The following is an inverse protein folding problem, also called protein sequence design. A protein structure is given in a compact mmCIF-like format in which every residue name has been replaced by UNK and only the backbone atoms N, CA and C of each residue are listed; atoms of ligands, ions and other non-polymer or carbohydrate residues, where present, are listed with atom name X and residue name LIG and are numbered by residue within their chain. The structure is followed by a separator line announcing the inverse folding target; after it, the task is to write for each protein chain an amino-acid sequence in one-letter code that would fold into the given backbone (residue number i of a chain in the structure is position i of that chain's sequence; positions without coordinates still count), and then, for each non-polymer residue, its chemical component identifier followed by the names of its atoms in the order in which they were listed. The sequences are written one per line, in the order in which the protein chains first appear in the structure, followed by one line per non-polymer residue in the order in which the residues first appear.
data_IF_979231327431
#
_entry.id   IF_979231327431
#
_cell.length_a   1.000
_cell.length_b   1.000
_cell.length_c   1.000
_cell.angle_alpha   90.00
_cell.angle_beta   90.00
_cell.angle_gamma   90.00
#
_symmetry.space_group_name_H-M   'P 1'
#
loop_
_entity.id
_entity.type
_entity.pdbx_description
1 polymer ?
#
# COMPACT_ATOMS: atom_id res chain seq x y z
N UNK A 1 -6.72 -1.42 -9.46
CA UNK A 1 -7.41 -0.90 -8.46
C UNK A 1 -6.11 -0.18 -7.63
N UNK A 2 -6.45 1.35 -7.56
CA UNK A 2 -5.38 2.15 -6.89
C UNK A 2 -6.20 2.73 -5.76
N UNK A 3 -5.33 2.39 -4.73
CA UNK A 3 -5.78 2.60 -3.12
C UNK A 3 -4.69 3.91 -2.53
N UNK A 4 -5.11 5.27 -2.29
CA UNK A 4 -4.95 5.77 -1.60
C UNK A 4 -4.59 6.04 -0.38
N UNK A 5 -3.66 6.20 0.53
CA UNK A 5 -3.65 6.19 1.82
C UNK A 5 -4.90 7.53 2.45
N UNK A 6 -5.97 7.88 3.11
CA UNK A 6 -6.40 8.95 3.93
C UNK A 6 -5.66 10.00 3.81
N UNK A 7 -4.72 10.23 4.63
CA UNK A 7 -3.65 11.07 4.98
C UNK A 7 -3.14 12.29 3.68
N UNK A 8 -3.40 11.64 2.61
CA UNK A 8 -3.03 12.02 1.35
C UNK A 8 -4.53 12.55 0.67
N UNK A 9 -4.48 13.90 0.49
CA UNK A 9 -5.55 14.57 -0.39
C UNK A 9 -5.53 13.77 -2.05
N UNK A 10 -6.75 12.99 -2.11
CA UNK A 10 -6.91 12.70 -3.77
C UNK A 10 -8.11 12.77 -3.90
N UNK A 11 -8.33 12.72 -5.38
CA UNK A 11 -9.92 12.63 -6.35
C UNK A 11 -9.73 11.37 -7.47
N UNK A 12 -10.30 10.90 -7.04
CA UNK A 12 -10.50 10.03 -8.68
C UNK A 12 -11.08 10.47 -9.72
N UNK A 13 -10.78 10.51 -10.85
CA UNK A 13 -10.50 10.80 -12.31
C UNK A 13 -11.09 10.11 -13.23
N UNK A 14 -12.03 10.58 -14.04
CA UNK A 14 -12.28 9.51 -15.01
C UNK A 14 -10.75 9.70 -16.46
N UNK A 15 -10.58 8.18 -16.12
CA UNK A 15 -9.06 7.65 -17.07
C UNK A 15 -9.49 7.67 -18.51
N UNK A 16 -8.46 8.28 -19.34
CA UNK A 16 -8.05 8.82 -20.42
C UNK A 16 -8.47 7.12 -21.19
N UNK A 17 -8.98 7.40 -22.48
CA UNK A 17 -9.22 6.04 -22.90
C UNK A 17 -8.12 5.56 -23.64
N UNK A 18 -7.72 4.34 -23.64
CA UNK A 18 -6.32 3.55 -23.83
C UNK A 18 -6.54 2.63 -24.69
N UNK A 19 -7.87 2.37 -25.45
CA UNK A 19 -8.00 0.97 -26.31
C UNK A 19 -9.35 0.38 -25.86
N UNK A 20 -10.01 -0.21 -26.71
CA UNK A 20 -11.25 -0.78 -26.51
C UNK A 20 -11.01 -2.23 -25.21
N UNK A 21 -11.39 -2.25 -24.31
CA UNK A 21 -11.01 -3.39 -23.36
C UNK A 21 -9.96 -3.61 -22.73
N UNK A 22 -9.15 -2.14 -23.08
CA UNK A 22 -7.97 -2.06 -22.10
C UNK A 22 -9.07 -1.26 -20.56
N UNK A 23 -8.49 -1.49 -19.45
CA UNK A 23 -8.86 -1.36 -18.21
C UNK A 23 -7.96 -0.04 -17.43
N UNK A 24 -8.18 0.81 -17.18
CA UNK A 24 -7.72 2.04 -16.74
C UNK A 24 -8.70 2.97 -15.23
N UNK A 25 -7.76 3.41 -14.54
CA UNK A 25 -7.67 3.72 -13.48
C UNK A 25 -7.23 4.97 -13.23
N UNK A 26 -7.51 6.43 -12.55
CA UNK A 26 -6.99 7.08 -12.66
C UNK A 26 -7.14 8.20 -11.52
N UNK A 27 -6.60 7.81 -10.47
CA UNK A 27 -6.46 8.98 -9.43
C UNK A 27 -5.27 10.52 -9.68
N UNK A 28 -6.10 11.07 -9.01
CA UNK A 28 -5.00 13.01 -8.92
C UNK A 28 -4.85 12.89 -7.46
N UNK A 29 -3.19 13.42 -7.09
CA UNK A 29 -2.83 13.69 -5.40
C UNK A 29 -2.91 14.81 -5.59
N UNK A 30 -3.30 15.57 -4.51
CA UNK A 30 -2.71 16.71 -4.39
C UNK A 30 -1.42 17.25 -3.72
N UNK A 31 -0.29 18.03 -4.05
CA UNK A 31 0.72 17.98 -3.22
C UNK A 31 0.79 19.30 -2.93
N UNK A 32 1.70 20.28 -1.87
CA UNK A 32 1.77 21.49 -1.23
C UNK A 32 1.70 22.38 -2.64
N UNK A 33 2.80 22.15 -3.71
CA UNK A 33 2.90 23.07 -4.84
C UNK A 33 2.03 22.32 -6.03
N UNK A 34 1.32 21.22 -6.07
CA UNK A 34 1.41 21.00 -7.44
C UNK A 34 0.26 19.47 -7.38
N UNK A 35 0.01 18.86 -8.24
CA UNK A 35 -0.70 17.70 -8.50
C UNK A 35 0.01 16.95 -9.13
N UNK A 36 0.05 15.59 -8.63
CA UNK A 36 0.33 14.37 -9.42
C UNK A 36 -0.46 13.42 -9.98
N UNK A 37 -0.75 12.85 -11.31
CA UNK A 37 -1.75 12.19 -11.54
C UNK A 37 -0.87 10.78 -11.55
N UNK A 38 -1.95 9.62 -10.72
CA UNK A 38 -1.46 8.36 -11.04
C UNK A 38 -2.24 7.49 -12.19
N UNK A 39 -1.71 7.05 -12.80
CA UNK A 39 -2.51 6.04 -13.76
C UNK A 39 -2.59 4.26 -13.43
N UNK A 40 -3.34 4.17 -13.17
CA UNK A 40 -3.24 2.59 -13.40
C UNK A 40 -4.07 1.89 -14.62
N UNK A 41 -2.97 1.15 -15.49
CA UNK A 41 -3.57 0.56 -16.46
C UNK A 41 -3.42 -1.14 -16.68
N UNK A 42 -4.01 -1.97 -16.85
CA UNK A 42 -4.49 -3.30 -17.47
C UNK A 42 -4.59 -3.46 -18.58
N UNK A 43 -3.68 -3.46 -19.51
CA UNK A 43 -3.87 -4.24 -20.74
C UNK A 43 -3.90 -5.66 -21.08
N UNK A 44 -5.51 -6.43 -21.38
CA UNK A 44 -5.32 -7.89 -21.58
C UNK A 44 -4.84 -8.32 -22.82
N UNK A 45 -3.93 -9.60 -22.40
CA UNK A 45 -3.12 -9.72 -24.23
C UNK A 45 -3.48 -9.69 -25.49
N UNK A 46 -5.11 -10.30 -25.78
CA UNK A 46 -5.59 -9.93 -26.67
C UNK A 46 -5.93 -8.52 -27.57
N UNK A 47 -5.77 -7.63 -26.64
CA UNK A 47 -6.24 -6.19 -26.96
C UNK A 47 -5.25 -5.15 -27.32
N UNK A 48 -5.76 -4.57 -28.32
CA UNK A 48 -5.06 -3.30 -28.64
C UNK A 48 -4.49 -1.85 -27.54
N UNK A 49 -3.27 -1.66 -27.15
CA UNK A 49 -2.78 -0.46 -26.48
C UNK A 49 -3.31 0.97 -27.21
N UNK A 50 -3.73 2.12 -27.22
CA UNK A 50 -3.72 3.27 -27.52
C UNK A 50 -3.10 4.24 -26.83
N UNK A 51 -2.06 4.44 -26.59
CA UNK A 51 -1.24 5.26 -25.28
C UNK A 51 -0.90 6.73 -26.20
N UNK A 52 -1.72 6.78 -26.82
CA UNK A 52 -1.38 8.20 -27.91
C UNK A 52 -1.76 9.49 -26.81
N UNK A 53 -3.08 9.41 -26.31
CA UNK A 53 -3.71 10.37 -25.53
C UNK A 53 -3.28 10.35 -24.50
N UNK A 54 -2.75 9.57 -23.37
CA UNK A 54 -2.08 9.21 -22.37
C UNK A 54 -0.98 10.02 -21.92
N UNK A 55 -0.01 9.70 -23.20
CA UNK A 55 1.31 10.21 -23.33
C UNK A 55 1.39 11.85 -23.21
N UNK A 56 0.23 11.98 -24.10
CA UNK A 56 -0.05 13.67 -24.46
C UNK A 56 -0.24 14.06 -23.46
N UNK A 57 -1.30 13.74 -22.67
CA UNK A 57 -1.71 14.33 -21.26
C UNK A 57 -0.25 14.42 -20.03
N UNK A 58 0.83 13.20 -20.59
CA UNK A 58 1.92 13.48 -19.24
C UNK A 58 2.92 14.28 -19.95
N UNK A 59 3.18 15.24 -21.22
CA UNK A 59 3.27 16.54 -21.12
C UNK A 59 3.42 17.50 -20.47
N UNK A 60 1.64 17.44 -19.95
CA UNK A 60 1.02 18.79 -19.11
C UNK A 60 0.89 19.01 -18.10
N UNK A 61 1.15 17.28 -17.64
CA UNK A 61 0.66 17.62 -15.98
C UNK A 61 2.07 16.58 -15.50
N UNK A 62 1.94 16.54 -14.41
CA UNK A 62 3.14 15.37 -13.20
C UNK A 62 2.37 14.40 -13.55
N UNK A 63 3.01 13.00 -14.12
CA UNK A 63 2.68 11.44 -13.93
C UNK A 63 3.16 10.74 -13.39
N UNK A 64 2.47 9.72 -12.95
CA UNK A 64 2.79 8.32 -12.85
C UNK A 64 2.00 7.48 -13.17
N UNK A 65 2.56 6.62 -14.37
CA UNK A 65 2.00 5.75 -15.37
C UNK A 65 2.52 4.57 -14.79
N UNK A 66 2.09 3.37 -14.54
CA UNK A 66 2.07 1.87 -14.00
C UNK A 66 1.36 0.87 -14.45
N UNK A 67 1.38 -0.73 -14.42
CA UNK A 67 0.05 -1.27 -14.55
C UNK A 67 1.28 -2.23 -15.63
N UNK A 68 0.26 -3.30 -15.91
CA UNK A 68 0.80 -4.44 -16.72
C UNK A 68 0.41 -4.34 -18.21
N UNK A 69 1.02 -3.68 -19.40
CA UNK A 69 0.75 -3.13 -20.53
C UNK A 69 0.74 -4.63 -21.49
N UNK A 70 0.91 -5.84 -21.21
CA UNK A 70 1.17 -6.93 -21.73
C UNK A 70 2.05 -6.65 -23.17
N UNK A 71 3.29 -5.82 -23.05
CA UNK A 71 3.61 -4.79 -23.85
C UNK A 71 5.02 -5.42 -23.73
N UNK A 72 5.72 -5.91 -24.85
CA UNK A 72 6.91 -6.85 -25.44
C UNK A 72 7.74 -5.75 -26.02
N UNK A 73 9.04 -5.41 -26.06
CA UNK A 73 10.05 -4.57 -26.97
C UNK A 73 11.46 -4.80 -26.23
N UNK A 74 12.46 -5.28 -27.30
CA UNK A 74 13.74 -5.36 -26.27
C UNK A 74 14.52 -4.08 -25.84
N UNK A 75 13.84 -3.04 -26.19
CA UNK A 75 14.14 -1.94 -25.40
C UNK A 75 13.68 -1.61 -23.61
N UNK A 76 12.44 -2.16 -23.81
CA UNK A 76 12.39 -2.71 -22.25
C UNK A 76 12.37 -3.44 -21.60
N UNK A 77 12.36 -4.87 -22.49
CA UNK A 77 12.96 -5.60 -21.79
C UNK A 77 14.32 -6.57 -22.75
N UNK A 78 15.73 -6.46 -22.89
CA UNK A 78 16.33 -6.98 -23.36
C UNK A 78 16.49 -8.20 -23.79
N UNK A 79 15.34 -9.46 -22.87
CA UNK A 79 15.09 -10.77 -22.96
C UNK A 79 13.84 -11.33 -24.03
N UNK A 80 13.71 -9.91 -24.31
CA UNK A 80 11.98 -10.57 -24.82
C UNK A 80 12.26 -10.06 -26.43
N UNK A 81 11.05 -10.95 -27.08
CA UNK A 81 10.48 -10.38 -28.54
C UNK A 81 9.57 -9.67 -28.58
N UNK A 82 9.81 -8.43 -29.83
CA UNK A 82 9.04 -7.32 -29.76
C UNK A 82 7.82 -7.62 -30.27
N UNK A 83 6.43 -7.10 -29.64
CA UNK A 83 5.37 -7.43 -30.23
C UNK A 83 4.79 -6.12 -30.80
N UNK A 84 3.69 -6.04 -30.89
CA UNK A 84 3.29 -4.60 -31.90
C UNK A 84 3.18 -4.18 -31.03
N UNK A 85 2.24 -3.63 -30.19
CA UNK A 85 1.69 -2.97 -28.78
C UNK A 85 3.42 -2.63 -28.17
N UNK A 86 4.58 -3.56 -28.04
CA UNK A 86 5.72 -2.43 -27.19
C UNK A 86 6.60 -1.73 -28.33
N UNK A 87 6.22 -2.00 -29.68
CA UNK A 87 6.79 -1.27 -30.77
C UNK A 87 6.11 0.44 -30.85
N UNK A 88 4.61 0.06 -30.57
CA UNK A 88 3.80 1.10 -30.97
C UNK A 88 4.41 1.98 -29.24
N UNK A 89 4.51 1.15 -28.24
CA UNK A 89 4.65 2.16 -27.11
C UNK A 89 6.25 3.26 -26.97
N UNK A 90 7.21 2.19 -27.57
CA UNK A 90 8.44 3.17 -27.81
C UNK A 90 8.97 3.98 -28.80
N UNK A 91 7.73 3.87 -30.14
CA UNK A 91 7.92 4.74 -30.85
C UNK A 91 7.27 6.11 -30.11
N UNK A 92 5.70 5.97 -29.52
CA UNK A 92 5.71 6.79 -28.96
C UNK A 92 6.58 7.58 -27.60
N UNK A 93 7.37 6.68 -27.12
CA UNK A 93 8.24 7.27 -26.26
C UNK A 93 8.95 8.44 -26.68
N UNK A 94 9.76 7.53 -28.40
CA UNK A 94 10.75 8.76 -28.25
C UNK A 94 10.14 9.91 -28.56
N UNK A 95 8.73 9.65 -29.46
CA UNK A 95 8.49 11.00 -29.21
C UNK A 95 7.94 12.38 -28.05
N UNK A 96 8.11 11.59 -27.38
CA UNK A 96 7.79 12.18 -25.86
C UNK A 96 8.84 12.00 -25.22
N UNK A 97 9.97 12.63 -24.66
CA UNK A 97 11.21 12.90 -24.28
C UNK A 97 11.18 13.20 -22.07
N UNK A 98 9.82 13.86 -22.16
CA UNK A 98 9.32 13.86 -20.83
C UNK A 98 8.82 13.32 -20.17
N UNK A 99 9.05 11.75 -20.50
CA UNK A 99 8.21 10.54 -20.11
C UNK A 99 9.42 9.86 -20.19
N UNK A 100 9.91 8.95 -18.61
CA UNK A 100 10.98 8.19 -18.66
C UNK A 100 10.26 6.92 -18.21
N UNK A 101 10.84 5.79 -19.05
CA UNK A 101 10.80 4.40 -18.34
C UNK A 101 12.01 4.15 -17.15
N UNK A 102 11.28 3.83 -15.56
CA UNK A 102 12.16 3.57 -15.20
C UNK A 102 12.50 2.10 -14.84
N UNK A 103 12.04 1.05 -15.67
CA UNK A 103 12.33 -0.14 -15.08
C UNK A 103 13.53 -0.59 -15.78
N UNK A 104 14.36 -1.36 -15.07
CA UNK A 104 15.57 -2.13 -14.83
C UNK A 104 15.85 -3.13 -16.32
N UNK A 105 14.61 -3.70 -16.61
CA UNK A 105 14.84 -4.39 -17.47
C UNK A 105 14.67 -5.72 -16.97
N UNK A 106 14.64 -5.72 -15.49
CA UNK A 106 14.78 -6.73 -14.73
C UNK A 106 13.23 -7.84 -15.17
N UNK A 107 12.99 -9.49 -14.96
CA UNK A 107 11.87 -10.04 -15.60
C UNK A 107 10.89 -9.71 -13.99
N UNK A 108 9.36 -9.29 -14.46
CA UNK A 108 8.51 -9.22 -13.16
C UNK A 108 7.51 -10.42 -13.06
N UNK A 109 7.81 -11.50 -13.78
CA UNK A 109 6.75 -12.38 -14.02
C UNK A 109 7.53 -13.59 -13.68
N UNK A 110 7.39 -14.84 -12.82
CA UNK A 110 7.97 -16.01 -12.32
C UNK A 110 8.28 -16.89 -13.70
N UNK A 111 7.53 -16.68 -15.20
CA UNK A 111 7.96 -17.40 -16.03
C UNK A 111 8.96 -16.82 -17.06
N UNK A 112 9.09 -15.53 -16.46
CA UNK A 112 10.35 -14.60 -17.58
C UNK A 112 9.43 -13.17 -18.17
N UNK A 113 9.36 -12.28 -18.37
CA UNK A 113 9.23 -11.24 -19.27
C UNK A 113 9.35 -10.40 -17.66
N UNK A 114 9.26 -8.81 -18.46
CA UNK A 114 9.01 -7.08 -17.86
C UNK A 114 7.84 -7.41 -18.54
N UNK A 115 6.28 -7.81 -17.82
CA UNK A 115 5.15 -7.34 -18.29
C UNK A 115 4.43 -5.83 -17.86
N UNK A 116 4.76 -5.51 -16.47
CA UNK A 116 4.66 -4.00 -15.26
C UNK A 116 5.86 -3.16 -15.98
N UNK A 117 4.61 -2.22 -16.32
CA UNK A 117 5.51 -1.05 -16.65
C UNK A 117 5.44 0.19 -16.01
N UNK A 118 6.22 0.86 -15.61
CA UNK A 118 6.27 2.35 -14.75
C UNK A 118 7.08 3.15 -15.70
N UNK A 119 6.42 4.32 -15.83
CA UNK A 119 6.66 5.43 -16.75
C UNK A 119 6.21 6.82 -15.62
N UNK A 120 7.52 7.60 -15.66
CA UNK A 120 7.14 8.79 -14.83
C UNK A 120 7.94 10.03 -15.61
N UNK A 121 6.94 11.21 -15.42
CA UNK A 121 7.69 12.45 -15.86
C UNK A 121 9.49 12.82 -15.51
N UNK A 122 10.00 13.28 -16.48
CA UNK A 122 10.90 13.05 -16.52
C UNK A 122 11.85 14.08 -14.75
N UNK A 123 11.02 14.92 -14.23
CA UNK A 123 11.31 15.57 -13.55
C UNK A 123 10.84 15.35 -12.05
N UNK A 124 10.61 14.12 -11.93
CA UNK A 124 10.55 13.30 -10.42
C UNK A 124 11.72 12.53 -10.49
N UNK A 125 12.60 12.86 -9.98
CA UNK A 125 13.96 11.21 -10.00
C UNK A 125 13.57 10.35 -8.91
N UNK A 126 13.27 9.60 -8.87
CA UNK A 126 12.59 8.54 -8.31
C UNK A 126 14.17 7.41 -7.17
N UNK A 127 13.84 7.52 -6.49
CA UNK A 127 14.84 6.09 -5.50
C UNK A 127 13.78 5.26 -5.76
N UNK A 128 14.43 3.98 -6.84
CA UNK A 128 13.58 2.55 -6.97
C UNK A 128 14.24 1.32 -6.08
N UNK A 129 13.18 0.67 -5.37
CA UNK A 129 13.68 -0.26 -4.48
C UNK A 129 12.80 -1.25 -5.16
N UNK A 130 13.17 -2.85 -4.97
CA UNK A 130 12.82 -3.93 -5.36
C UNK A 130 12.20 -4.61 -4.62
N UNK A 131 10.63 -4.11 -4.07
CA UNK A 131 10.37 -4.82 -3.14
C UNK A 131 8.72 -5.19 -3.01
N UNK A 132 8.38 -7.28 -3.00
CA UNK A 132 7.08 -7.68 -2.52
C UNK A 132 6.57 -8.65 -4.00
N UNK A 133 6.13 -9.67 -3.25
CA UNK A 133 5.94 -10.79 -4.66
C UNK A 133 4.97 -11.65 -4.14
N UNK A 134 4.01 -11.43 -5.39
CA UNK A 134 3.16 -12.33 -6.11
C UNK A 134 4.34 -13.32 -6.89
N UNK A 135 3.33 -13.86 -8.11
CA UNK A 135 3.95 -14.39 -9.17
C UNK A 135 4.45 -13.21 -9.94
N UNK A 136 3.82 -11.98 -9.99
CA UNK A 136 4.53 -10.40 -10.21
C UNK A 136 4.94 -10.39 -9.46
N UNK A 137 7.11 -9.49 -9.29
CA UNK A 137 7.48 -8.74 -8.48
C UNK A 137 6.76 -7.15 -8.80
N UNK A 138 6.36 -7.09 -7.26
CA UNK A 138 5.76 -5.51 -7.25
C UNK A 138 6.76 -4.39 -6.89
N UNK A 139 6.60 -3.69 -7.61
CA UNK A 139 7.99 -1.92 -7.65
C UNK A 139 7.44 -1.27 -6.99
N UNK A 140 8.55 -0.89 -5.51
CA UNK A 140 8.20 0.33 -5.10
C UNK A 140 9.14 1.36 -6.10
N UNK A 141 8.49 2.45 -5.92
CA UNK A 141 8.81 3.90 -6.51
C UNK A 141 8.64 4.86 -5.53
N UNK A 142 9.99 5.25 -4.78
CA UNK A 142 9.82 6.73 -3.64
C UNK A 142 9.90 8.15 -4.54
N UNK A 143 8.89 9.01 -4.54
CA UNK A 143 9.11 10.05 -5.18
C UNK A 143 8.84 11.38 -3.95
N UNK A 144 10.35 12.03 -3.97
CA UNK A 144 10.42 12.54 -2.77
C UNK A 144 9.59 14.15 -3.50
N UNK A 145 8.58 14.38 -2.41
CA UNK A 145 7.52 14.93 -2.97
C UNK A 145 6.70 15.98 -1.97
N UNK A 146 6.91 17.27 -1.41
CA UNK A 146 6.48 18.33 -0.48
C UNK A 146 4.86 18.13 -0.31
N UNK A 147 4.65 17.21 0.23
CA UNK A 147 2.67 16.82 1.17
C UNK A 147 2.07 18.42 1.59
N UNK A 148 1.02 18.33 1.37
CA UNK A 148 0.13 19.20 1.67
C UNK A 148 0.27 19.02 3.12
N UNK A 149 0.37 20.14 4.62
CA UNK A 149 0.64 20.30 5.63
C UNK A 149 -0.78 19.54 5.84
N UNK A 150 -0.55 18.77 6.80
CA UNK A 150 -1.95 18.30 7.78
C UNK A 150 -2.72 19.17 8.15
N UNK A 151 -4.49 18.46 8.14
CA UNK A 151 -5.03 19.40 8.42
C UNK A 151 -4.92 20.03 9.81
N UNK A 152 -5.11 21.34 9.84
CA UNK A 152 -5.13 21.88 11.74
C UNK A 152 -6.30 21.82 12.34
N UNK A 153 -5.29 21.65 13.88
CA UNK A 153 -6.25 20.71 14.85
C UNK A 153 -7.76 21.36 14.88
N UNK A 154 -8.14 20.52 15.00
CA UNK A 154 -9.99 20.66 15.44
C UNK A 154 -9.85 21.58 16.37
N UNK A 155 -10.87 22.96 16.80
CA UNK A 155 -11.28 23.35 18.01
C UNK A 155 -11.06 22.83 18.88
N UNK A 156 -10.70 23.43 20.17
CA UNK A 156 -11.35 22.44 21.51
C UNK A 156 -12.41 22.60 21.96
N UNK A 157 -13.35 21.44 22.14
CA UNK A 157 -15.40 21.40 22.15
C UNK A 157 -15.12 21.49 23.76
N UNK A 158 -16.55 22.00 23.91
CA UNK A 158 -16.94 21.90 25.02
C UNK A 158 -17.18 20.45 25.67
N UNK A 159 -16.59 20.33 27.25
CA UNK A 159 -16.43 18.82 27.67
C UNK A 159 -17.78 18.86 28.80
N UNK A 160 -18.89 18.83 27.75
CA UNK A 160 -20.23 18.47 28.94
C UNK A 160 -19.85 17.25 29.74
N UNK A 161 -19.23 15.91 29.81
CA UNK A 161 -19.13 15.00 31.04
C UNK A 161 -18.38 15.85 31.84
N UNK A 162 -17.62 17.18 32.11
CA UNK A 162 -16.86 17.54 33.01
C UNK A 162 -17.97 19.14 33.67
N UNK A 163 -18.96 19.32 32.84
CA UNK A 163 -19.85 20.49 33.41
C UNK A 163 -20.07 20.45 34.29
N UNK A 164 -19.98 21.79 35.10
CA UNK A 164 -20.50 22.15 36.36
C UNK A 164 -21.78 22.74 36.03
N UNK A 165 -23.20 22.11 35.95
CA UNK A 165 -24.02 22.54 35.26
C UNK A 165 -24.90 23.21 36.68
N UNK A 166 -24.51 23.34 37.85
CA UNK A 166 -25.18 24.25 39.04
C UNK A 166 -24.78 25.50 38.63
N UNK A 167 -23.51 25.70 38.43
CA UNK A 167 -22.75 26.94 37.95
C UNK A 167 -23.26 27.87 36.72
N UNK A 168 -23.58 26.60 35.49
CA UNK A 168 -23.83 27.19 34.19
C UNK A 168 -25.61 27.95 34.78
N UNK A 169 -26.01 26.97 35.30
CA UNK A 169 -27.41 27.76 35.93
C UNK A 169 -27.83 28.91 36.87
N UNK A 170 -26.39 28.95 38.01
CA UNK A 170 -26.62 30.25 38.31
C UNK A 170 -26.17 31.19 37.52
N UNK A 171 -25.07 31.27 36.74
CA UNK A 171 -24.75 32.46 36.22
C UNK A 171 -25.52 32.63 34.99
N UNK A 172 -26.47 31.57 34.43
CA UNK A 172 -27.32 32.15 33.49
C UNK A 172 -28.54 32.82 33.94
N UNK A 173 -28.87 32.34 35.48
CA UNK A 173 -30.13 32.69 36.54
C UNK A 173 -30.28 34.36 36.75
N UNK A 174 -28.55 35.03 37.32
CA UNK A 174 -27.79 36.04 37.07
C UNK A 174 -27.89 37.06 36.18
N UNK A 175 -27.69 36.65 34.79
CA UNK A 175 -27.92 37.22 33.42
C UNK A 175 -29.20 37.63 33.68
N UNK A 176 -30.37 36.23 33.69
CA UNK A 176 -32.02 36.72 33.30
C UNK A 176 -32.43 37.83 34.56
N UNK A 177 -32.08 37.35 35.72
CA UNK A 177 -33.04 38.60 36.89
C UNK A 177 -32.38 40.00 36.43
N UNK A 178 -31.24 40.31 35.75
CA UNK A 178 -30.83 41.66 35.57
C UNK A 178 -31.18 42.28 34.08
N UNK A 179 -31.70 41.35 32.99
CA UNK A 179 -31.82 41.30 31.68
C UNK A 179 -32.48 42.10 31.22
N UNK A 180 -33.01 43.71 31.07
CA UNK A 180 -34.19 44.25 29.90
C UNK A 180 -34.21 43.69 28.25
N UNK A 181 -34.95 43.07 27.89
CA UNK A 181 -35.70 42.62 26.78
C UNK A 181 -35.11 43.58 25.44
N UNK A 182 -34.59 43.85 24.58
CA UNK A 182 -34.67 44.48 23.31
C UNK A 182 -35.53 44.97 22.56
N UNK A 183 -35.75 45.90 22.19
CA UNK A 183 -37.26 45.76 21.18
C UNK A 183 -37.14 45.46 19.76
N UNK A 184 -35.85 45.54 19.38
CA UNK A 184 -35.12 44.25 18.08
C UNK A 184 -34.85 43.21 18.18
N UNK A 185 -35.25 42.01 17.74
CA UNK A 185 -35.22 40.76 17.84
C UNK A 185 -33.61 40.20 17.21
N UNK A 186 -33.32 40.96 16.90
CA UNK A 186 -31.55 40.27 15.92
C UNK A 186 -30.89 40.60 17.30
N UNK A 187 -31.25 41.80 17.99
CA UNK A 187 -30.44 42.54 19.16
C UNK A 187 -30.54 41.08 20.48
N UNK A 188 -32.06 40.67 20.82
CA UNK A 188 -32.36 40.40 21.64
C UNK A 188 -31.75 38.25 21.53
N UNK A 189 -31.93 37.95 20.20
CA UNK A 189 -31.06 36.57 19.38
C UNK A 189 -29.84 37.16 20.07
N UNK A 190 -28.94 38.00 19.42
CA UNK A 190 -27.39 38.05 20.29
C UNK A 190 -27.43 38.00 21.37
N UNK A 191 -28.18 38.88 22.46
CA UNK A 191 -27.85 39.05 24.02
C UNK A 191 -27.82 37.51 24.34
N UNK A 192 -28.95 37.20 24.27
CA UNK A 192 -29.48 35.65 24.85
C UNK A 192 -27.98 34.60 23.93
N UNK A 193 -27.50 34.91 22.88
CA UNK A 193 -26.21 33.57 22.12
C UNK A 193 -25.01 34.08 23.27
N UNK A 194 -24.87 35.37 23.77
CA UNK A 194 -23.63 35.97 24.18
C UNK A 194 -23.95 35.28 25.82
N UNK A 195 -25.17 35.41 26.66
CA UNK A 195 -25.36 34.78 27.94
C UNK A 195 -25.00 33.19 27.77
N UNK A 196 -25.50 32.62 26.72
CA UNK A 196 -25.60 31.24 26.64
C UNK A 196 -24.20 30.89 26.35
N UNK A 197 -23.13 31.58 25.87
CA UNK A 197 -21.89 31.05 25.22
C UNK A 197 -21.26 31.96 27.15
N UNK A 198 -21.15 32.33 27.48
CA UNK A 198 -20.93 33.31 28.69
C UNK A 198 -21.08 32.16 29.75
N UNK A 199 -22.08 31.32 30.23
CA UNK A 199 -22.33 30.75 31.14
C UNK A 199 -22.09 29.49 31.14
N UNK A 200 -21.58 28.80 29.58
CA UNK A 200 -20.75 27.75 29.10
C UNK A 200 -19.29 28.18 29.49
N UNK A 201 -18.77 29.23 29.06
CA UNK A 201 -17.34 29.48 29.02
C UNK A 201 -16.60 29.63 30.94
N UNK A 202 -17.98 29.58 31.58
CA UNK A 202 -17.32 29.79 33.08
C UNK A 202 -17.37 28.35 33.65
N UNK A 203 -18.44 27.47 33.04
CA UNK A 203 -19.40 26.62 33.91
C UNK A 203 -18.83 24.99 33.49
N UNK A 204 -18.38 24.83 31.33
CA UNK A 204 -18.12 23.74 30.53
C UNK A 204 -16.45 24.03 30.62
N UNK A 205 -15.69 23.20 31.24
CA UNK A 205 -14.39 23.30 30.60
C UNK A 205 -14.03 22.47 29.28
N UNK A 206 -13.12 23.47 28.21
CA UNK A 206 -13.26 22.74 27.03
C UNK A 206 -12.31 21.65 26.97
N UNK A 207 -12.50 20.56 25.89
CA UNK A 207 -11.21 19.62 25.67
C UNK A 207 -10.30 19.79 25.55
N UNK A 208 -9.04 19.38 26.24
CA UNK A 208 -7.75 19.38 24.97
C UNK A 208 -7.31 18.87 23.96
N UNK A 209 -7.20 19.50 22.74
CA UNK A 209 -6.97 18.93 21.43
C UNK A 209 -5.61 17.84 21.95
N UNK A 210 -6.52 16.43 22.30
CA UNK A 210 -5.18 15.09 22.08
C UNK A 210 -4.69 14.90 20.90
N UNK A 211 -3.60 15.01 20.30
CA UNK A 211 -2.84 14.37 19.02
C UNK A 211 -2.98 12.45 18.80
N UNK A 212 -4.01 12.44 19.65
CA UNK A 212 -4.76 10.67 19.40
C UNK A 212 -4.45 10.76 17.87
N UNK A 213 -3.53 10.38 17.33
CA UNK A 213 -3.14 9.84 15.94
C UNK A 213 -3.69 8.03 16.77
N UNK A 214 -5.09 7.97 16.42
CA UNK A 214 -5.54 6.62 15.89
C UNK A 214 -4.61 6.40 14.85
N UNK A 215 -4.04 5.22 15.30
CA UNK A 215 -3.35 4.11 14.65
C UNK A 215 -4.58 3.98 13.26
N UNK A 216 -4.14 3.76 12.54
CA UNK A 216 -5.39 3.22 11.44
C UNK A 216 -5.95 1.84 11.65
N UNK A 217 -5.70 1.56 12.93
CA UNK A 217 -6.49 0.18 13.32
C UNK A 217 -7.85 -0.06 12.60
N UNK A 218 -8.30 1.05 12.39
CA UNK A 218 -9.86 0.80 11.85
C UNK A 218 -10.41 0.46 10.25
N UNK A 219 -9.06 1.03 9.83
CA UNK A 219 -9.06 0.40 8.19
C UNK A 219 -8.58 -0.94 8.42
N UNK A 220 -7.74 -1.13 8.51
CA UNK A 220 -7.03 -2.61 8.78
C UNK A 220 -8.10 -3.30 9.51
N UNK A 221 -8.97 -2.75 10.62
CA UNK A 221 -9.65 -3.64 11.24
C UNK A 221 -10.88 -4.60 10.07
N UNK A 222 -11.08 -2.92 9.29
CA UNK A 222 -12.81 -3.68 8.19
C UNK A 222 -11.39 -4.64 7.02
N UNK A 223 -10.50 -4.56 6.40
CA UNK A 223 -10.08 -5.65 5.14
C UNK A 223 -9.72 -6.83 6.53
N UNK A 224 -9.67 -6.57 7.73
CA UNK A 224 -8.97 -8.14 8.21
C UNK A 224 -10.31 -8.63 8.61
N UNK A 225 -11.86 -7.90 8.81
CA UNK A 225 -12.68 -8.59 9.30
C UNK A 225 -13.24 -8.69 7.76
N UNK A 226 -13.30 -8.70 7.14
CA UNK A 226 -13.01 -9.07 5.11
C UNK A 226 -12.52 -10.36 4.80
N UNK A 227 -11.48 -10.24 4.97
CA UNK A 227 -10.45 -11.70 4.88
C UNK A 227 -10.72 -12.66 6.27
N UNK A 228 -11.20 -11.91 7.17
CA UNK A 228 -11.68 -13.48 8.16
C UNK A 228 -13.21 -13.95 7.76
N UNK A 229 -14.33 -12.75 6.97
CA UNK A 229 -15.43 -13.46 6.65
C UNK A 229 -15.34 -14.22 5.82
N UNK A 230 -14.01 -13.89 4.30
CA UNK A 230 -14.06 -14.68 3.38
C UNK A 230 -13.58 -16.02 3.91
N UNK A 231 -12.59 -16.07 4.49
CA UNK A 231 -11.46 -17.01 5.34
C UNK A 231 -13.26 -18.16 6.01
N UNK A 232 -13.49 -17.47 6.62
CA UNK A 232 -15.20 -18.23 7.47
C UNK A 232 -16.14 -18.86 6.33
N UNK A 233 -16.54 -18.04 5.54
CA UNK A 233 -17.15 -18.83 3.97
C UNK A 233 -17.00 -19.61 3.71
N UNK A 234 -15.02 -19.97 3.46
CA UNK A 234 -14.63 -21.24 2.94
C UNK A 234 -14.62 -22.41 4.06
N UNK A 235 -14.08 -21.60 5.17
CA UNK A 235 -14.41 -23.03 6.03
C UNK A 235 -15.69 -23.31 6.10
N UNK A 236 -17.04 -22.61 5.86
CA UNK A 236 -18.32 -23.32 5.97
C UNK A 236 -18.44 -24.59 4.80
N UNK A 237 -17.87 -24.29 3.79
CA UNK A 237 -18.52 -24.97 2.82
C UNK A 237 -17.01 -26.14 2.74
N UNK A 238 -15.88 -25.70 3.84
CA UNK A 238 -15.12 -27.57 3.95
C UNK A 238 -16.01 -27.99 5.47
N UNK A 239 -16.91 -27.74 6.15
CA UNK A 239 -17.64 -27.80 6.84
C UNK A 239 -18.84 -28.82 6.03
N UNK A 240 -19.69 -28.30 5.29
CA UNK A 240 -20.22 -28.78 4.50
C UNK A 240 -20.05 -30.51 4.12
N UNK A 241 -18.76 -30.57 3.48
CA UNK A 241 -17.91 -31.68 3.14
C UNK A 241 -17.79 -32.76 4.20
N UNK A 242 -17.69 -32.51 5.18
CA UNK A 242 -17.32 -32.89 6.19
C UNK A 242 -18.73 -34.41 6.68
N UNK A 243 -19.20 -34.21 6.10
CA UNK A 243 -20.85 -35.10 6.23
C UNK A 243 -20.55 -36.60 7.26
N UNK A 244 -20.86 -37.24 7.86
CA UNK A 244 -20.87 -38.17 8.72
C UNK A 244 -20.67 -39.55 7.86
N UNK A 245 -21.86 -39.77 6.58
CA UNK A 245 -21.92 -40.51 5.72
C UNK A 245 -20.77 -40.67 4.58
N UNK A 246 -20.80 -39.76 4.36
CA UNK A 246 -19.99 -39.34 3.24
C UNK A 246 -19.17 -37.96 3.12
N UNK A 247 -17.73 -38.29 4.17
CA UNK A 247 -17.30 -37.14 4.17
C UNK A 247 -16.40 -36.91 3.43
N UNK A 248 -15.49 -35.66 3.26
CA UNK A 248 -14.40 -36.24 2.36
C UNK A 248 -13.11 -36.34 3.67
N UNK A 249 -11.89 -36.94 2.63
CA UNK A 249 -10.96 -37.56 3.45
C UNK A 249 -9.37 -35.93 3.76
N UNK A 250 -9.13 -36.03 5.36
CA UNK A 250 -8.34 -35.21 5.89
C UNK A 250 -7.43 -34.59 4.62
N UNK A 251 -6.80 -35.39 3.38
CA UNK A 251 -5.57 -34.81 2.75
C UNK A 251 -6.46 -33.89 1.97
N UNK A 252 -7.58 -34.31 1.44
CA UNK A 252 -8.21 -33.44 0.01
C UNK A 252 -8.70 -32.17 0.72
N UNK A 253 -9.15 -31.70 1.94
CA UNK A 253 -9.74 -30.92 2.83
C UNK A 253 -8.61 -29.79 3.59
N UNK A 254 -7.64 -30.76 3.46
CA UNK A 254 -6.05 -29.75 3.47
C UNK A 254 -5.34 -29.34 2.17
N UNK A 255 -5.64 -30.15 1.46
CA UNK A 255 -5.34 -29.02 0.09
C UNK A 255 -6.44 -28.15 -0.38
N UNK A 256 -7.71 -28.32 0.36
CA UNK A 256 -8.97 -27.16 0.25
C UNK A 256 -8.18 -26.20 0.58
N UNK A 257 -8.20 -26.25 2.02
CA UNK A 257 -6.89 -24.93 3.09
C UNK A 257 -6.14 -24.54 2.38
N UNK A 258 -5.30 -25.06 1.89
CA UNK A 258 -3.85 -24.65 1.45
C UNK A 258 -4.46 -23.64 -0.26
N UNK A 259 -5.34 -24.09 -0.74
CA UNK A 259 -5.67 -23.59 -2.09
C UNK A 259 -6.84 -22.35 -2.06
N UNK A 260 -7.56 -22.47 -1.55
CA UNK A 260 -8.73 -21.83 -1.14
C UNK A 260 -8.82 -20.76 0.11
N UNK A 261 -8.10 -20.85 1.13
CA UNK A 261 -7.86 -20.12 2.55
C UNK A 261 -6.61 -19.86 2.46
N UNK A 262 -5.55 -20.66 3.12
CA UNK A 262 -4.40 -20.06 3.43
C UNK A 262 -4.24 -19.24 2.30
N UNK A 263 -4.59 -19.43 0.79
CA UNK A 263 -4.08 -18.08 -0.48
C UNK A 263 -4.26 -17.18 0.07
N UNK A 264 -5.16 -17.14 0.38
CA UNK A 264 -5.81 -15.34 0.89
C UNK A 264 -4.93 -15.02 1.45
N UNK A 265 -4.77 -15.44 2.98
CA UNK A 265 -3.67 -14.78 3.67
C UNK A 265 -2.19 -14.73 3.29
N UNK A 266 -1.79 -15.78 2.40
CA UNK A 266 -1.15 -15.80 1.76
C UNK A 266 -0.48 -14.56 0.00
N UNK A 267 -1.67 -13.96 -0.57
CA UNK A 267 -1.51 -13.10 -1.37
C UNK A 267 -1.26 -12.28 -0.68
N UNK A 268 -1.69 -11.81 0.40
CA UNK A 268 -1.76 -10.10 0.79
C UNK A 268 -0.64 -10.36 1.93
N UNK A 269 0.59 -10.96 1.77
CA UNK A 269 1.60 -11.17 2.79
C UNK A 269 2.80 -9.73 2.87
N UNK A 270 2.77 -9.08 1.90
CA UNK A 270 3.47 -7.75 2.37
C UNK A 270 2.59 -6.53 2.99
N UNK A 271 1.45 -6.48 3.13
CA UNK A 271 1.01 -5.64 3.85
C UNK A 271 0.32 -6.11 5.06
N UNK A 272 0.20 -7.49 5.21
CA UNK A 272 -0.04 -8.44 6.49
C UNK A 272 1.05 -8.59 7.42
N UNK A 273 2.48 -8.00 6.80
CA UNK A 273 3.47 -7.89 7.86
C UNK A 273 3.68 -7.19 8.75
N UNK A 274 2.77 -5.65 8.42
CA UNK A 274 2.89 -4.62 9.34
C UNK A 274 1.28 -4.30 10.50
N UNK A 275 0.45 -5.43 10.17
CA UNK A 275 -0.28 -5.33 10.90
C UNK A 275 0.15 -5.52 12.47
N UNK A 276 -0.46 -5.60 13.28
CA UNK A 276 -0.32 -5.41 14.77
C UNK A 276 -0.37 -6.99 15.12
N UNK A 277 0.56 -7.72 16.32
CA UNK A 277 0.04 -9.03 17.20
C UNK A 277 -1.22 -8.81 17.00
N UNK A 278 -2.53 -8.03 17.24
CA UNK A 278 -3.52 -8.32 17.74
C UNK A 278 -4.33 -9.08 16.43
N UNK A 279 -4.42 -8.09 15.53
CA UNK A 279 -4.28 -8.34 14.16
C UNK A 279 -4.42 -9.71 13.33
N UNK A 280 -3.09 -10.08 13.96
CA UNK A 280 -3.06 -10.85 13.21
C UNK A 280 -3.56 -12.61 14.15
N UNK A 281 -3.96 -12.40 15.37
CA UNK A 281 -4.79 -13.53 16.05
C UNK A 281 -6.34 -13.56 15.97
N UNK A 282 -6.56 -12.41 14.96
CA UNK A 282 -8.28 -12.87 14.42
C UNK A 282 -7.96 -13.60 13.33
N UNK A 283 -6.86 -13.58 12.39
CA UNK A 283 -6.41 -14.56 11.10
C UNK A 283 -6.43 -16.06 11.89
N UNK A 284 -5.62 -16.21 12.83
CA UNK A 284 -5.13 -17.10 13.40
C UNK A 284 -6.10 -17.88 14.29
N UNK A 285 -7.24 -17.45 14.65
CA UNK A 285 -8.00 -17.99 14.88
C UNK A 285 -8.68 -18.34 13.77
N UNK A 286 -9.36 -17.93 12.52
CA UNK A 286 -9.71 -18.56 11.54
C UNK A 286 -9.19 -19.56 10.67
N UNK A 287 -7.92 -19.38 11.34
CA UNK A 287 -6.91 -20.63 10.47
C UNK A 287 -7.18 -21.83 11.22
N UNK A 288 -7.25 -21.73 12.78
CA UNK A 288 -7.03 -22.84 13.79
C UNK A 288 -8.40 -23.71 13.79
N UNK A 289 -9.57 -22.46 13.75
CA UNK A 289 -11.32 -22.68 13.34
C UNK A 289 -11.12 -23.77 11.80
N UNK A 290 -10.11 -23.45 11.08
CA UNK A 290 -10.08 -24.42 9.65
C UNK A 290 -8.99 -25.51 9.98
N UNK A 291 -8.24 -25.91 10.68
CA UNK A 291 -7.47 -26.87 10.58
C UNK A 291 -8.38 -27.96 11.66
N UNK A 292 -9.58 -27.51 12.51
CA UNK A 292 -9.84 -28.16 13.40
C UNK A 292 -11.17 -29.09 12.44
N UNK A 293 -11.29 -27.96 11.53
CA UNK A 293 -12.49 -28.91 10.79
C UNK A 293 -11.72 -29.78 9.68
N UNK A 294 -10.74 -30.03 9.14
CA UNK A 294 -9.56 -30.71 8.42
C UNK A 294 -9.91 -32.23 9.18
N UNK A 295 -9.10 -32.04 10.60
CA UNK A 295 -8.74 -33.52 11.50
C UNK A 295 -10.60 -33.59 11.99
N UNK A 296 -11.33 -33.32 12.07
CA UNK A 296 -12.69 -33.17 12.58
C UNK A 296 -12.34 -33.16 14.53
N UNK A 297 -11.52 -32.25 14.56
CA UNK A 297 -11.14 -32.43 16.09
C UNK A 297 -12.13 -31.43 16.96
N UNK A 298 -12.52 -31.71 18.39
CA UNK A 298 -13.15 -31.39 19.05
C UNK A 298 -12.28 -29.89 19.50
N UNK A 299 -13.04 -29.33 20.06
CA UNK A 299 -12.72 -27.96 20.50
C UNK A 299 -12.14 -27.49 21.84
N UNK A 300 -11.54 -29.13 22.36
CA UNK A 300 -10.88 -28.68 23.74
C UNK A 300 -9.36 -29.15 23.27
N UNK A 301 -8.99 -29.68 21.96
CA UNK A 301 -7.67 -30.20 21.22
C UNK A 301 -7.17 -29.21 21.56
N UNK A 302 -5.59 -28.84 22.01
CA UNK A 302 -4.82 -28.39 22.13
C UNK A 302 -4.43 -28.13 20.74
N UNK A 303 -3.72 -26.61 20.36
CA UNK A 303 -3.67 -26.53 18.99
C UNK A 303 -2.48 -26.82 18.48
N UNK A 304 -1.50 -26.67 19.40
CA UNK A 304 -0.28 -27.64 19.10
C UNK A 304 -0.26 -29.13 18.23
N UNK A 305 -0.95 -29.81 19.54
CA UNK A 305 -1.92 -30.83 18.34
C UNK A 305 -2.27 -31.27 17.21
N UNK A 306 -2.96 -29.91 17.01
CA UNK A 306 -3.61 -29.39 15.47
C UNK A 306 -2.39 -29.09 14.65
N UNK A 307 -1.60 -28.69 14.69
CA UNK A 307 -0.59 -28.28 13.82
C UNK A 307 0.50 -29.76 13.52
N UNK A 308 0.49 -30.47 14.34
CA UNK A 308 1.34 -31.54 14.28
C UNK A 308 1.00 -32.60 13.66
N UNK A 309 -0.43 -32.92 13.27
CA UNK A 309 -1.40 -33.70 13.21
C UNK A 309 -1.77 -33.41 11.58
N UNK A 310 -1.92 -31.99 11.41
CA UNK A 310 -2.61 -31.62 9.86
C UNK A 310 -1.01 -31.33 9.08
N UNK A 311 0.13 -31.09 9.64
CA UNK A 311 1.51 -30.44 9.35
C UNK A 311 1.25 -29.25 8.77
N UNK A 312 0.38 -28.41 9.50
CA UNK A 312 0.13 -26.76 9.02
C UNK A 312 0.95 -25.91 10.32
N UNK A 313 1.75 -24.94 10.46
CA UNK A 313 2.20 -24.33 11.28
C UNK A 313 1.23 -23.31 11.50
N UNK A 314 1.32 -22.27 12.65
CA UNK A 314 0.82 -21.64 12.66
C UNK A 314 1.28 -19.93 11.61
N UNK A 315 -0.13 -19.31 11.04
CA UNK A 315 -0.05 -18.14 10.49
C UNK A 315 1.47 -17.28 10.77
N UNK A 316 1.73 -16.81 12.12
CA UNK A 316 2.70 -16.29 12.18
C UNK A 316 4.19 -16.81 11.70
N UNK A 317 4.23 -18.16 12.46
CA UNK A 317 5.49 -18.62 12.14
C UNK A 317 5.62 -19.17 10.56
N UNK A 318 4.50 -19.36 9.81
CA UNK A 318 4.72 -19.45 8.48
C UNK A 318 4.86 -17.98 7.63
N UNK A 319 4.46 -16.67 7.91
CA UNK A 319 4.77 -15.43 7.44
C UNK A 319 6.24 -14.97 7.92
N UNK A 320 7.11 -15.22 8.78
CA UNK A 320 8.03 -15.43 9.43
C UNK A 320 9.42 -16.22 8.51
N UNK A 321 8.86 -17.70 8.45
CA UNK A 321 10.01 -18.34 7.30
C UNK A 321 9.79 -17.74 5.91
N UNK A 322 8.64 -17.40 5.29
CA UNK A 322 8.36 -16.76 4.35
C UNK A 322 9.10 -15.27 3.99
N UNK A 323 8.71 -14.91 4.92
CA UNK A 323 9.85 -13.38 4.56
C UNK A 323 11.26 -13.73 4.49
N UNK A 324 11.70 -14.68 5.77
CA UNK A 324 13.04 -14.89 5.60
C UNK A 324 13.44 -15.44 4.52
N UNK A 325 12.54 -16.47 3.96
CA UNK A 325 13.14 -16.95 2.17
C UNK A 325 12.80 -15.88 1.24
N UNK A 326 12.29 -14.92 1.42
CA UNK A 326 12.10 -13.83 0.50
C UNK A 326 13.48 -12.78 0.72
N UNK A 327 13.64 -12.06 2.38
CA UNK A 327 14.96 -11.82 2.68
C UNK A 327 16.03 -12.34 2.11
N UNK A 328 16.30 -13.57 1.98
CA UNK A 328 17.51 -14.78 1.66
C UNK A 328 17.12 -14.34 0.22
N UNK A 329 16.44 -14.55 -0.62
CA UNK A 329 16.35 -14.61 -2.16
C UNK A 329 16.39 -13.10 -2.61
N UNK A 330 16.00 -12.11 -2.08
CA UNK A 330 16.28 -10.75 -2.15
C UNK A 330 18.40 -10.31 -2.49
N UNK A 331 18.56 -10.77 -1.03
CA UNK A 331 20.12 -11.01 -0.68
C UNK A 331 21.06 -11.76 -1.93
N UNK A 332 20.52 -12.94 -2.22
CA UNK A 332 21.29 -13.71 -3.14
C UNK A 332 21.10 -12.89 -4.81
N UNK A 333 20.39 -12.22 -5.30
CA UNK A 333 20.05 -12.18 -6.09
C UNK A 333 20.83 -10.60 -6.41
N UNK A 334 20.51 -9.64 -5.43
CA UNK A 334 21.59 -8.43 -5.51
C UNK A 334 23.32 -8.69 -5.22
N UNK A 335 23.37 -9.96 -5.05
CA UNK A 335 25.34 -10.50 -5.21
C UNK A 335 24.97 -10.97 -6.56
N UNK A 336 23.76 -11.57 -7.17
CA UNK A 336 24.04 -11.88 -8.58
C UNK A 336 24.10 -10.59 -9.37
N UNK A 337 22.98 -9.97 -9.35
CA UNK A 337 23.05 -8.78 -9.90
C UNK A 337 24.94 -8.17 -10.09
N UNK A 338 25.44 -7.86 -8.72
CA UNK A 338 26.52 -7.31 -8.25
C UNK A 338 27.90 -8.08 -9.24
N UNK A 339 27.36 -9.57 -9.23
CA UNK A 339 29.02 -10.46 -9.77
C UNK A 339 28.69 -10.26 -11.34
N UNK A 340 27.32 -9.87 -12.18
CA UNK A 340 27.71 -10.09 -13.38
C UNK A 340 27.28 -8.64 -13.59
N UNK A 341 27.35 -7.46 -13.10
CA UNK A 341 28.05 -6.26 -13.49
C UNK A 341 29.42 -6.19 -13.85
N UNK A 342 29.75 -6.71 -12.61
CA UNK A 342 31.73 -6.84 -12.19
C UNK A 342 31.91 -7.48 -13.49
N UNK A 343 31.73 -8.31 -14.12
CA UNK A 343 31.95 -9.41 -15.24
C UNK A 343 31.61 -8.72 -16.42
N UNK A 344 30.65 -8.05 -16.75
CA UNK A 344 30.41 -6.87 -17.74
C UNK A 344 31.50 -5.89 -17.52
N UNK A 345 32.03 -5.47 -16.84
CA UNK A 345 32.85 -3.79 -16.17
C UNK A 345 34.15 -4.94 -17.02
N UNK A 346 34.27 -6.17 -16.69
CA UNK A 346 35.53 -6.76 -16.75
C UNK A 346 36.00 -6.89 -18.66
N UNK A 347 34.79 -7.18 -18.89
CA UNK A 347 35.05 -7.40 -20.88
C UNK A 347 34.69 -6.16 -21.62
N UNK A 348 34.19 -4.99 -20.73
CA UNK A 348 34.42 -3.91 -21.68
C UNK A 348 36.05 -3.76 -21.34
N UNK A 349 36.43 -3.87 -20.53
CA UNK A 349 38.04 -3.45 -19.75
C UNK A 349 38.53 -4.24 -20.56
N UNK A 350 38.51 -5.32 -21.24
CA UNK A 350 39.30 -6.16 -22.08
C UNK A 350 39.16 -5.59 -23.49
N UNK A 351 38.38 -4.81 -24.20
CA UNK A 351 38.57 -4.79 -25.30
C UNK A 351 39.24 -3.03 -25.64
N UNK A 352 39.98 -2.66 -24.98
CA UNK A 352 41.08 -1.43 -24.87
C UNK A 352 42.07 -2.03 -24.74
N UNK A 353 43.13 -1.92 -25.74
CA UNK A 353 44.82 -2.14 -24.92
C UNK A 353 45.27 -1.37 -26.52
N UNK A 354 46.74 -1.20 -27.04
CA UNK A 354 47.00 -0.78 -25.43
C UNK A 354 47.76 0.87 -25.23
N UNK A 355 47.74 1.71 -24.38
CA UNK A 355 49.13 2.36 -24.57
C UNK A 355 49.64 2.97 -23.06
N UNK A 356 51.01 2.86 -23.05
CA UNK A 356 52.08 2.92 -21.52
C UNK A 356 51.92 4.02 -21.04
N UNK A 357 51.98 4.06 -19.20
CA UNK A 357 52.86 4.39 -18.68
C UNK A 357 52.46 4.44 -16.88
N UNK A 358 53.82 3.39 -16.25
CA UNK A 358 53.79 2.95 -14.89
C UNK A 358 53.18 4.13 -13.69
N UNK A 359 53.25 3.30 -12.57
CA UNK A 359 52.36 3.21 -11.51
C UNK A 359 52.87 4.79 -10.47
N UNK A 360 51.85 5.13 -9.64
CA UNK A 360 51.93 6.60 -8.14
C UNK A 360 51.49 6.42 -7.48
N UNK A 361 51.79 5.73 -6.56
CA UNK A 361 50.94 5.27 -5.20
C UNK A 361 50.95 6.41 -4.30
N UNK A 362 49.58 6.65 -4.16
CA UNK A 362 49.13 7.54 -2.60
C UNK A 362 47.66 7.37 -2.54
N UNK A 363 47.44 7.18 -1.41
CA UNK A 363 46.84 7.11 -0.20
C UNK A 363 45.32 7.32 -0.69
N UNK A 364 44.44 6.12 0.82
CA UNK A 364 43.07 6.40 0.76
C UNK A 364 42.33 7.53 1.05
N UNK A 365 41.45 7.83 0.90
CA UNK A 365 40.41 8.83 1.86
C UNK A 365 39.58 8.40 3.08
N UNK A 366 39.10 8.69 3.80
CA UNK A 366 38.36 7.92 5.15
C UNK A 366 36.92 7.86 4.62
N UNK A 367 36.49 6.16 5.71
CA UNK A 367 35.00 6.42 5.09
C UNK A 367 34.29 7.32 6.32
N UNK A 368 33.00 7.37 5.66
CA UNK A 368 32.36 8.61 6.60
C UNK A 368 31.38 7.68 6.67
N UNK A 369 30.63 7.39 8.13
CA UNK A 369 29.46 6.43 8.58
C UNK A 369 27.97 6.96 7.96
N UNK A 370 27.06 6.38 7.27
CA UNK A 370 25.97 6.84 6.78
C UNK A 370 25.22 7.60 8.42
N UNK A 371 24.49 8.74 8.00
CA UNK A 371 23.46 8.97 9.34
C UNK A 371 21.95 8.36 9.39
N UNK A 372 21.49 8.43 10.36
CA UNK A 372 20.34 7.41 11.12
C UNK A 372 18.95 7.77 10.08
N UNK A 373 18.62 6.97 9.64
CA UNK A 373 17.42 6.72 9.00
C UNK A 373 16.33 6.68 9.25
N UNK A 374 15.07 7.26 10.00
CA UNK A 374 14.01 6.75 10.15
C UNK A 374 13.23 6.97 9.16
N UNK A 375 12.85 4.99 9.08
CA UNK A 375 11.48 4.75 8.41
C UNK A 375 10.08 5.34 8.96
N UNK A 376 9.95 5.73 7.88
CA UNK A 376 7.97 5.94 7.93
C UNK A 376 7.46 4.85 6.76
N UNK A 377 7.40 3.37 7.29
CA UNK A 377 6.75 2.59 5.99
C UNK A 377 5.26 3.32 5.59
N UNK A 378 5.04 3.38 4.40
CA UNK A 378 3.45 2.88 4.19
C UNK A 378 3.12 2.05 3.18
N UNK A 379 2.79 1.03 3.61
CA UNK A 379 2.21 -0.40 3.01
C UNK A 379 0.92 -0.65 1.50
N UNK A 380 1.74 -0.84 0.87
CA UNK A 380 0.51 -1.48 0.02
C UNK A 380 0.97 -2.88 -0.34
N UNK A 381 -0.29 -3.54 0.12
CA UNK A 381 -0.65 -4.91 -0.36
C UNK A 381 0.47 -6.02 -0.51
#
# INVERSE_FOLDING_TARGET
MILVRATIPSLEVEPVHCGDGVEAQTVRIYLANDSLVVYNIYKPPPKRLEAGELLTQATQELVLIAGDFNAHHPTINPTTSMNQDGHHLVELLTDVPEITLINTGEPTHILGGTLDLTFISTELVPEVDDELTSDHFAKTTTLRMELLPPPPRPPPRWNSKKANWKLYQDEFQKWYSNYEPAEDIDQLNQDLTDAIQHAAEEAIPKTNPTNRHHKDFWFYNDEINYLRDRMGKRVNMMRTMTGPKVGVGHVVLRTLYIHAIRSLTDYAKPALNTLSEWQWEKLEVAHNNAIRVIIKAPMWKKIENLHMETGLTSLQTRRERLTACFATKLITRARETDAVNRLELKDTTLSKGPDTMSPDYSTPAPWESPPAVFNIGQEWL
#
